data_IF_637341514638
#
_entry.id   IF_637341514638
#
_cell.length_a   1.000
_cell.length_b   1.000
_cell.length_c   1.000
_cell.angle_alpha   90.00
_cell.angle_beta   90.00
_cell.angle_gamma   90.00
#
_symmetry.space_group_name_H-M   'P 1'
#
loop_
_entity.id
_entity.type
_entity.pdbx_description
1 polymer ?
#
# COMPACT_ATOMS: atom_id res chain seq x y z
N UNK A 1 5.01 -12.22 -40.20
CA UNK A 1 4.81 -10.57 -40.62
C UNK A 1 5.21 -10.15 -39.22
N UNK A 2 5.71 -9.74 -38.42
CA UNK A 2 6.16 -9.01 -37.11
C UNK A 2 7.08 -7.84 -37.43
N UNK A 3 7.69 -8.01 -38.59
CA UNK A 3 8.67 -6.99 -38.71
C UNK A 3 7.86 -5.23 -39.36
N UNK A 4 7.05 -5.53 -39.18
CA UNK A 4 5.92 -4.03 -39.57
C UNK A 4 5.83 -3.01 -38.37
N UNK A 5 5.92 -3.63 -37.03
CA UNK A 5 6.03 -2.66 -35.83
C UNK A 5 7.46 -1.82 -35.32
N UNK A 6 8.55 -2.04 -35.95
CA UNK A 6 10.11 -1.03 -35.97
C UNK A 6 9.72 0.39 -36.35
N UNK A 7 8.75 0.95 -36.11
CA UNK A 7 9.34 2.40 -36.38
C UNK A 7 7.81 3.29 -36.40
N UNK A 8 6.73 2.57 -36.15
CA UNK A 8 5.35 3.36 -36.41
C UNK A 8 5.44 4.12 -35.00
N UNK A 9 4.52 5.08 -35.20
CA UNK A 9 4.49 5.89 -34.00
C UNK A 9 2.83 5.50 -34.07
N UNK A 10 2.14 5.38 -32.60
CA UNK A 10 1.64 5.02 -31.94
C UNK A 10 0.64 5.92 -31.85
N UNK A 11 -0.93 5.81 -31.94
CA UNK A 11 -1.56 6.71 -31.88
C UNK A 11 -2.10 7.08 -30.04
N UNK A 12 -2.42 8.01 -30.21
CA UNK A 12 -2.65 8.94 -28.90
C UNK A 12 -3.52 8.05 -27.91
N UNK A 13 -4.26 7.77 -28.21
CA UNK A 13 -5.32 6.54 -27.52
C UNK A 13 -4.28 5.50 -27.12
N UNK A 14 -3.49 4.92 -28.50
CA UNK A 14 -2.29 4.14 -27.83
C UNK A 14 -1.57 3.82 -27.02
N UNK A 15 -0.74 5.16 -27.44
CA UNK A 15 0.48 5.32 -26.45
C UNK A 15 -0.39 5.49 -25.07
N UNK A 16 -1.53 5.88 -24.74
CA UNK A 16 -2.17 6.38 -23.37
C UNK A 16 -2.53 4.59 -22.52
N UNK A 17 -2.72 3.90 -23.05
CA UNK A 17 -2.99 2.73 -22.89
C UNK A 17 -1.87 1.62 -22.80
N UNK A 18 -0.58 2.02 -23.62
CA UNK A 18 0.40 1.58 -23.50
C UNK A 18 1.22 2.07 -22.16
N UNK A 19 1.12 3.38 -21.95
CA UNK A 19 1.86 4.06 -20.99
C UNK A 19 1.10 3.66 -19.35
N UNK A 20 -0.68 3.32 -19.50
CA UNK A 20 -1.30 2.41 -17.94
C UNK A 20 -0.69 1.74 -17.84
N UNK A 21 -0.72 0.14 -19.05
CA UNK A 21 0.28 -1.00 -18.80
C UNK A 21 1.20 -1.26 -18.57
N UNK A 22 2.53 -0.16 -18.57
CA UNK A 22 3.59 -0.02 -18.56
C UNK A 22 3.69 0.29 -16.61
N UNK A 23 2.61 1.33 -16.76
CA UNK A 23 2.77 1.78 -15.51
C UNK A 23 2.37 0.73 -14.18
N UNK A 24 1.27 -0.02 -14.61
CA UNK A 24 0.59 -1.15 -14.01
C UNK A 24 1.83 -2.39 -13.51
N UNK A 25 2.87 -2.83 -15.07
CA UNK A 25 3.53 -3.89 -14.68
C UNK A 25 4.99 -3.52 -13.46
N UNK A 26 5.03 -2.02 -13.66
CA UNK A 26 5.99 -1.64 -12.80
C UNK A 26 5.29 -1.26 -11.39
N UNK A 27 4.29 -1.21 -11.33
CA UNK A 27 4.07 -1.27 -9.93
C UNK A 27 3.60 -2.53 -9.41
N UNK A 28 3.50 -3.99 -10.38
CA UNK A 28 3.19 -5.11 -10.02
C UNK A 28 4.75 -5.26 -9.18
N UNK A 29 5.78 -5.13 -10.36
CA UNK A 29 7.13 -5.77 -9.89
C UNK A 29 7.79 -5.03 -8.91
N UNK A 30 7.29 -3.99 -8.54
CA UNK A 30 7.62 -2.63 -7.11
C UNK A 30 7.44 -4.15 -6.32
N UNK A 31 5.82 -4.32 -6.21
CA UNK A 31 4.95 -4.85 -5.06
C UNK A 31 5.78 -6.36 -4.82
N UNK A 32 5.95 -6.77 -5.71
CA UNK A 32 6.56 -8.09 -5.94
C UNK A 32 8.12 -8.36 -5.95
N UNK A 33 8.41 -7.62 -5.05
CA UNK A 33 9.88 -7.27 -4.96
C UNK A 33 11.23 -7.70 -6.00
N UNK A 34 10.62 -7.34 -7.43
CA UNK A 34 11.72 -7.54 -8.09
C UNK A 34 12.70 -6.55 -8.97
N UNK A 35 12.67 -5.16 -8.18
CA UNK A 35 13.56 -4.59 -7.74
C UNK A 35 15.37 -4.32 -7.97
N UNK A 36 15.91 -4.85 -8.34
CA UNK A 36 16.72 -4.84 -7.21
C UNK A 36 17.84 -4.22 -6.98
N UNK A 37 17.85 -3.41 -7.48
CA UNK A 37 18.50 -1.76 -6.87
C UNK A 37 17.71 -1.44 -5.91
N UNK A 38 16.44 -1.71 -5.17
CA UNK A 38 15.54 -1.39 -4.24
C UNK A 38 15.56 -2.13 -2.89
N UNK A 39 15.92 -1.45 -1.69
CA UNK A 39 15.57 -2.32 -0.66
C UNK A 39 14.65 -2.35 0.44
N UNK A 40 13.75 -3.25 -0.31
CA UNK A 40 12.83 -3.23 0.53
C UNK A 40 12.38 -3.61 1.80
N UNK A 41 13.59 -3.99 2.98
CA UNK A 41 13.18 -3.55 4.13
C UNK A 41 12.69 -2.45 4.83
N UNK A 42 13.24 -1.39 3.62
CA UNK A 42 13.26 -0.01 4.01
C UNK A 42 11.94 0.35 3.83
N UNK A 43 10.92 -0.51 3.63
CA UNK A 43 9.16 -0.47 3.18
C UNK A 43 8.78 -1.73 4.27
N UNK A 44 9.27 -2.37 4.02
CA UNK A 44 8.56 -4.02 4.91
C UNK A 44 8.91 -4.59 6.09
N UNK A 45 10.06 -3.92 6.54
CA UNK A 45 10.50 -3.88 8.06
C UNK A 45 11.09 -2.57 8.67
N UNK A 46 10.29 -1.70 7.95
CA UNK A 46 9.87 -0.08 8.96
C UNK A 46 8.73 -0.26 9.85
N UNK A 47 8.71 -0.06 11.02
CA UNK A 47 8.13 0.21 11.75
C UNK A 47 7.62 1.29 12.23
N UNK A 48 8.00 2.76 11.87
CA UNK A 48 7.76 4.25 11.88
C UNK A 48 6.52 3.93 10.45
N UNK A 49 6.63 2.94 9.54
CA UNK A 49 5.87 3.14 8.68
C UNK A 49 4.34 2.42 8.71
N UNK A 50 4.43 1.38 10.07
CA UNK A 50 3.54 0.71 10.48
C UNK A 50 2.55 1.86 11.32
N UNK A 51 1.38 1.86 11.55
CA UNK A 51 0.20 1.96 11.82
C UNK A 51 -0.43 2.02 12.88
N UNK A 52 0.89 1.63 14.17
CA UNK A 52 0.78 1.04 15.16
C UNK A 52 0.09 1.78 15.98
N UNK A 53 0.11 3.56 16.30
CA UNK A 53 -0.91 4.75 16.53
C UNK A 53 -2.32 4.38 16.61
N UNK A 54 -3.00 3.85 15.24
CA UNK A 54 -4.01 3.61 15.14
C UNK A 54 -4.53 2.38 15.77
N UNK A 55 -4.05 1.24 15.61
CA UNK A 55 -3.99 -0.15 16.26
C UNK A 55 -4.21 0.08 18.13
N UNK A 56 -3.26 0.89 18.65
CA UNK A 56 -3.70 1.00 19.79
C UNK A 56 -4.48 1.58 20.44
N UNK A 57 -5.34 2.94 19.73
CA UNK A 57 -6.56 3.63 19.84
C UNK A 57 -7.71 2.76 19.76
N UNK A 58 -7.79 1.80 18.87
CA UNK A 58 -8.76 1.17 18.31
C UNK A 58 -8.85 0.57 19.54
N UNK A 59 -8.09 -0.57 19.60
CA UNK A 59 -7.68 -1.84 21.32
C UNK A 59 -8.09 -0.84 22.50
N UNK A 60 -7.79 0.40 22.84
CA UNK A 60 -8.45 0.81 24.06
C UNK A 60 -9.93 1.43 24.06
N UNK A 61 -10.34 1.75 22.06
CA UNK A 61 -11.33 1.93 22.21
C UNK A 61 -12.66 0.44 22.47
N UNK A 62 -11.92 -0.63 22.07
CA UNK A 62 -12.60 -1.50 22.29
C UNK A 62 -13.00 -2.27 23.82
N UNK A 63 -11.60 -1.59 24.61
CA UNK A 63 -11.42 -2.25 25.98
C UNK A 63 -12.78 -1.25 26.93
N UNK A 64 -12.84 0.33 26.49
CA UNK A 64 -14.12 0.36 27.45
C UNK A 64 -15.49 -0.02 26.82
N UNK A 65 -15.33 0.03 25.03
CA UNK A 65 -16.58 -0.73 24.70
C UNK A 65 -17.54 -1.83 25.21
N UNK A 66 -16.77 -2.66 25.74
CA UNK A 66 -16.38 -4.01 26.08
C UNK A 66 -17.01 -4.23 27.93
N UNK A 67 -16.51 -3.05 28.12
CA UNK A 67 -16.60 -2.84 29.77
C UNK A 67 -18.45 -2.13 30.31
N UNK A 68 -19.58 -3.42 30.58
CA UNK A 68 -20.42 -1.98 31.01
C UNK A 68 -20.37 -0.90 31.98
N UNK A 69 -20.69 0.21 31.84
CA UNK A 69 -20.28 1.29 32.98
C UNK A 69 -20.89 0.94 34.03
N UNK A 70 -19.56 1.04 34.58
CA UNK A 70 -19.61 0.91 36.66
C UNK A 70 -19.97 2.38 37.25
N UNK A 71 -20.34 2.13 38.38
CA UNK A 71 -19.92 3.59 39.64
C UNK A 71 -18.81 3.75 39.78
N UNK A 72 -18.91 5.01 39.38
CA UNK A 72 -16.77 5.63 39.82
C UNK A 72 -16.90 5.11 41.21
N UNK A 73 -16.21 4.78 41.74
CA UNK A 73 -15.25 4.24 42.88
C UNK A 73 -15.17 5.58 43.77
N UNK A 74 -16.23 5.50 45.05
CA UNK A 74 -16.27 6.17 45.81
C UNK A 74 -15.46 6.70 46.50
N UNK A 75 -14.46 7.94 46.39
CA UNK A 75 -13.69 7.63 46.99
C UNK A 75 -14.08 7.99 48.64
N UNK A 76 -12.99 7.41 49.40
CA UNK A 76 -13.47 7.44 51.24
C UNK A 76 -12.83 8.45 51.89
#
# INVERSE_FOLDING_TARGET
DDDEAEGRVPAEAELEMLRREFATRMYQRFLDGLEPDFDYSQVDENPDLDNLDIVARDEEEKYFDEEEPSEAPQLL
#
